data_IF_105270905509
#
_entry.id   IF_105270905509
#
_cell.length_a   1.000
_cell.length_b   1.000
_cell.length_c   1.000
_cell.angle_alpha   90.00
_cell.angle_beta   90.00
_cell.angle_gamma   90.00
#
_symmetry.space_group_name_H-M   'P 1'
#
loop_
_entity.id
_entity.type
_entity.pdbx_description
1 polymer ?
#
# COMPACT_ATOMS: atom_id res chain seq x y z
N UNK A 1 -7.43 -43.55 -0.74
CA UNK A 1 -6.54 -43.11 -1.72
C UNK A 1 -5.51 -42.59 -1.19
N UNK A 2 -4.30 -41.90 -1.92
CA UNK A 2 -2.84 -41.73 -1.66
C UNK A 2 -3.20 -40.17 -1.82
N UNK A 3 -2.72 -39.31 -0.90
CA UNK A 3 -2.87 -37.46 -1.03
C UNK A 3 -1.55 -37.42 -1.18
N UNK A 4 -1.72 -36.03 -1.52
CA UNK A 4 0.41 -35.72 -1.68
C UNK A 4 0.83 -35.42 0.00
N UNK A 5 -0.25 -34.31 0.76
CA UNK A 5 0.24 -34.09 2.10
C UNK A 5 -1.10 -34.24 2.92
N UNK A 6 -1.15 -34.45 3.61
CA UNK A 6 -1.70 -34.05 5.21
C UNK A 6 -1.23 -33.50 6.58
N UNK A 7 -2.00 -32.82 6.71
CA UNK A 7 -1.93 -32.08 8.18
C UNK A 7 -3.03 -32.65 9.47
N UNK A 8 -2.16 -32.67 10.43
CA UNK A 8 -2.62 -34.20 11.45
C UNK A 8 -2.76 -33.26 13.18
N UNK A 9 -3.50 -33.67 13.76
CA UNK A 9 -3.46 -33.05 15.20
C UNK A 9 -3.84 -31.58 15.20
N UNK A 10 -3.92 -30.60 14.45
CA UNK A 10 -4.09 -29.14 14.46
C UNK A 10 -5.46 -29.29 15.10
N UNK A 11 -5.44 -27.60 15.84
CA UNK A 11 -7.03 -26.91 15.69
C UNK A 11 -7.06 -26.54 14.59
N UNK A 12 -8.65 -26.55 13.72
CA UNK A 12 -8.80 -25.52 12.64
C UNK A 12 -9.90 -25.09 12.79
N UNK A 13 -9.17 -23.68 12.06
CA UNK A 13 -10.07 -22.52 11.97
C UNK A 13 -10.15 -22.10 10.53
N UNK A 14 -11.40 -22.35 9.94
CA UNK A 14 -11.53 -22.71 8.82
C UNK A 14 -11.82 -21.46 7.47
N UNK A 15 -12.11 -19.96 9.01
CA UNK A 15 -12.45 -18.82 8.17
C UNK A 15 -13.56 -18.74 8.22
N UNK A 16 -14.74 -19.70 8.30
CA UNK A 16 -15.85 -19.56 8.27
C UNK A 16 -16.62 -18.60 9.19
N UNK A 17 -15.81 -18.09 10.54
CA UNK A 17 -16.39 -18.15 11.43
C UNK A 17 -17.05 -18.56 12.78
N UNK A 18 -16.98 -19.75 12.44
CA UNK A 18 -17.69 -21.29 13.28
C UNK A 18 -16.36 -21.73 14.31
N UNK A 19 -17.26 -21.83 15.13
CA UNK A 19 -15.88 -22.43 16.39
C UNK A 19 -14.49 -23.05 16.19
N UNK A 20 -13.85 -23.06 15.87
CA UNK A 20 -12.30 -23.98 15.63
C UNK A 20 -13.02 -25.48 16.28
N UNK A 21 -12.21 -26.58 15.63
CA UNK A 21 -12.37 -27.87 15.93
C UNK A 21 -10.80 -28.74 15.76
N UNK A 22 -11.13 -30.01 16.33
CA UNK A 22 -9.92 -30.71 15.75
C UNK A 22 -10.25 -31.61 14.37
N UNK A 23 -9.62 -31.63 13.52
CA UNK A 23 -9.63 -32.14 12.28
C UNK A 23 -8.17 -32.41 11.25
N UNK A 24 -7.91 -33.24 10.83
CA UNK A 24 -7.04 -33.40 9.54
C UNK A 24 -7.51 -32.92 7.96
N UNK A 25 -6.42 -32.24 8.03
CA UNK A 25 -6.53 -31.46 6.12
C UNK A 25 -5.59 -32.59 5.32
N UNK A 26 -6.41 -33.09 4.85
CA UNK A 26 -5.81 -33.65 3.01
C UNK A 26 -5.43 -32.56 1.60
N UNK A 27 -4.72 -32.55 1.00
CA UNK A 27 -4.11 -32.19 -0.09
C UNK A 27 -3.81 -33.16 -1.00
N UNK A 28 -4.30 -33.10 -2.56
CA UNK A 28 -3.88 -33.69 -3.69
C UNK A 28 -4.33 -32.44 -5.04
N UNK A 29 -3.19 -32.51 -4.97
CA UNK A 29 -3.00 -31.73 -7.05
C UNK A 29 -2.78 -30.21 -6.46
N UNK A 30 -2.30 -29.71 -5.42
CA UNK A 30 -2.64 -28.65 -4.89
C UNK A 30 -4.14 -27.94 -4.03
N UNK A 31 -4.47 -28.56 -4.08
CA UNK A 31 -6.30 -28.77 -3.99
C UNK A 31 -6.75 -28.95 -2.65
N UNK A 32 -7.37 -28.66 -0.96
CA UNK A 32 -7.76 -29.68 0.16
C UNK A 32 -8.77 -30.21 -0.81
N UNK A 33 -8.95 -31.85 -0.38
CA UNK A 33 -9.86 -32.47 -0.89
C UNK A 33 -10.49 -33.46 0.45
N UNK A 34 -9.80 -33.20 1.14
CA UNK A 34 -10.60 -33.73 2.56
C UNK A 34 -10.08 -32.59 3.54
N UNK A 35 -11.41 -32.78 4.54
CA UNK A 35 -11.01 -31.76 6.01
C UNK A 35 -11.93 -32.97 7.38
N UNK A 36 -11.28 -33.46 8.29
CA UNK A 36 -11.60 -34.17 8.98
C UNK A 36 -11.53 -35.41 9.51
N UNK A 37 -11.38 -36.58 9.24
CA UNK A 37 -10.27 -37.90 9.58
C UNK A 37 -9.20 -38.07 9.16
N UNK A 38 -9.49 -37.75 7.27
CA UNK A 38 -8.23 -38.29 6.27
C UNK A 38 -7.71 -39.15 6.54
N UNK A 39 -8.46 -40.57 6.29
CA UNK A 39 -7.95 -41.82 6.88
C UNK A 39 -6.79 -42.34 5.75
N UNK A 40 -6.67 -41.37 4.33
CA UNK A 40 -6.12 -42.06 3.85
C UNK A 40 -3.97 -42.20 3.37
N UNK A 41 -3.53 -42.99 3.28
CA UNK A 41 -1.88 -42.68 3.50
C UNK A 41 -1.83 -40.94 2.72
N UNK A 42 -0.25 -40.74 2.99
CA UNK A 42 -0.14 -39.32 2.52
C UNK A 42 1.48 -39.16 2.25
N UNK A 43 1.73 -38.38 0.97
CA UNK A 43 3.83 -38.83 0.67
C UNK A 43 4.13 -37.83 1.62
N UNK A 44 3.39 -36.71 2.34
CA UNK A 44 4.20 -36.13 3.48
C UNK A 44 3.00 -36.08 4.56
N UNK A 45 3.38 -36.16 5.81
CA UNK A 45 2.31 -36.00 6.82
C UNK A 45 3.17 -34.91 7.94
N UNK A 46 2.10 -33.66 8.11
CA UNK A 46 3.08 -32.82 9.14
C UNK A 46 2.22 -32.46 10.42
N UNK A 47 2.76 -32.76 11.29
CA UNK A 47 2.06 -33.12 12.88
C UNK A 47 1.91 -31.15 13.39
N UNK A 48 0.57 -31.08 13.60
CA UNK A 48 0.04 -30.08 13.77
C UNK A 48 -0.30 -30.04 15.11
N UNK A 49 0.39 -30.95 16.12
CA UNK A 49 -0.30 -30.67 17.42
C UNK A 49 0.07 -29.34 18.28
N UNK A 50 -0.84 -28.98 19.34
CA UNK A 50 -0.37 -28.01 19.70
C UNK A 50 -0.37 -26.44 18.85
N UNK A 51 -0.55 -26.56 17.68
CA UNK A 51 -0.80 -25.46 17.03
C UNK A 51 -2.04 -25.22 16.25
N UNK A 52 -2.57 -24.15 15.63
CA UNK A 52 -3.63 -23.94 14.50
C UNK A 52 -3.27 -24.24 13.29
N UNK A 53 -4.54 -25.04 12.85
CA UNK A 53 -4.29 -24.85 11.31
C UNK A 53 -5.43 -23.49 10.62
N UNK A 54 -4.96 -23.17 9.99
CA UNK A 54 -5.71 -21.91 9.29
C UNK A 54 -5.59 -22.20 7.27
N UNK A 55 -6.43 -21.07 6.54
CA UNK A 55 -6.13 -20.51 5.53
C UNK A 55 -5.13 -20.14 5.66
N UNK A 56 -4.03 -19.89 4.95
CA UNK A 56 -3.04 -18.78 4.62
C UNK A 56 -3.33 -17.54 4.29
N UNK A 57 -3.02 -16.28 5.37
CA UNK A 57 -3.64 -15.10 5.09
C UNK A 57 -3.61 -14.37 3.67
N UNK A 58 -4.64 -13.57 3.49
CA UNK A 58 -4.60 -12.56 2.41
C UNK A 58 -4.19 -11.32 2.51
N UNK A 59 -3.12 -10.97 2.25
CA UNK A 59 -2.35 -9.33 2.30
C UNK A 59 -3.21 -8.49 1.44
N UNK A 60 -4.20 -7.95 1.86
CA UNK A 60 -5.22 -6.94 0.69
C UNK A 60 -4.35 -6.11 0.66
N UNK A 61 -3.37 -5.27 1.43
CA UNK A 61 -2.53 -3.95 0.82
C UNK A 61 -1.01 -4.38 1.55
N UNK A 62 -0.29 -4.52 0.21
CA UNK A 62 0.57 -4.31 0.05
C UNK A 62 1.54 -3.54 -1.10
N UNK A 63 2.56 -3.03 -0.65
CA UNK A 63 4.09 -2.12 -1.60
C UNK A 63 4.67 -3.13 -2.51
N UNK A 64 4.17 -4.19 -2.89
CA UNK A 64 5.57 -4.96 -3.42
C UNK A 64 5.73 -5.00 -5.28
N UNK A 65 5.43 -3.65 -5.38
CA UNK A 65 4.83 -3.41 -7.11
C UNK A 65 6.37 -3.35 -7.78
N UNK A 66 7.49 -3.22 -7.29
CA UNK A 66 8.70 -3.16 -7.49
C UNK A 66 9.06 -4.49 -7.49
N UNK A 67 9.09 -4.94 -5.92
CA UNK A 67 9.77 -5.82 -5.32
C UNK A 67 9.48 -7.21 -6.03
N UNK A 68 8.45 -7.46 -6.41
CA UNK A 68 7.69 -9.09 -7.06
C UNK A 68 8.60 -8.95 -8.52
N UNK A 69 9.10 -8.08 -9.35
CA UNK A 69 10.13 -8.28 -10.45
C UNK A 69 11.57 -8.74 -10.14
N UNK A 70 12.41 -8.65 -8.66
CA UNK A 70 13.46 -9.65 -8.41
C UNK A 70 13.15 -10.19 -7.57
N UNK A 71 11.86 -10.16 -6.26
CA UNK A 71 11.83 -11.38 -5.05
C UNK A 71 11.10 -11.93 -5.23
N UNK A 72 11.41 -13.25 -5.29
CA UNK A 72 10.41 -14.59 -5.91
C UNK A 72 9.63 -14.76 -4.13
N UNK A 73 10.23 -14.49 -3.10
CA UNK A 73 10.14 -14.73 -1.77
C UNK A 73 9.05 -13.61 -1.45
N UNK A 74 8.90 -12.74 -1.43
CA UNK A 74 8.24 -11.83 -1.48
C UNK A 74 8.35 -11.82 0.48
N UNK A 75 9.21 -11.54 0.96
CA UNK A 75 9.93 -12.39 2.29
C UNK A 75 9.34 -11.87 3.30
N UNK A 76 8.76 -10.52 3.75
CA UNK A 76 8.13 -9.60 4.58
C UNK A 76 6.54 -10.18 4.50
N UNK A 77 6.12 -10.89 3.78
CA UNK A 77 4.68 -11.33 3.80
C UNK A 77 4.72 -12.96 4.31
N UNK A 78 5.68 -14.08 3.59
CA UNK A 78 5.53 -15.13 3.35
C UNK A 78 6.16 -15.66 5.00
N UNK A 79 6.64 -14.78 5.43
CA UNK A 79 7.21 -15.31 7.02
C UNK A 79 5.94 -14.90 7.86
N UNK A 80 5.22 -14.49 7.82
CA UNK A 80 4.14 -14.09 8.46
C UNK A 80 2.89 -15.04 8.05
N UNK A 81 2.79 -15.85 7.43
CA UNK A 81 1.94 -16.87 6.93
C UNK A 81 0.52 -16.60 5.75
N UNK A 82 1.15 -14.92 5.74
CA UNK A 82 0.67 -14.93 4.26
C UNK A 82 0.90 -15.37 2.88
N UNK A 83 -0.27 -16.04 2.39
CA UNK A 83 -0.29 -17.01 0.76
C UNK A 83 -0.19 -16.06 -0.45
N UNK A 84 -1.39 -15.00 -0.02
CA UNK A 84 -1.40 -13.99 -1.13
C UNK A 84 -1.71 -13.09 -1.05
N UNK A 85 -0.54 -12.04 -1.59
CA UNK A 85 -0.50 -10.30 -1.50
C UNK A 85 -1.29 -9.82 -2.67
N UNK A 86 -1.96 -8.43 -2.46
CA UNK A 86 -2.45 -7.54 -3.18
C UNK A 86 -1.74 -6.60 -3.27
N UNK A 87 -1.10 -6.06 -4.54
CA UNK A 87 -0.09 -5.15 -4.89
C UNK A 87 -0.82 -4.14 -5.56
N UNK A 88 -0.22 -2.81 -5.88
CA UNK A 88 -0.72 -1.41 -6.17
C UNK A 88 -1.68 -1.15 -5.53
N UNK A 89 -1.43 -0.74 -3.57
CA UNK A 89 -2.04 0.03 -3.12
C UNK A 89 -2.31 1.26 -3.21
N UNK A 90 -2.74 2.42 -2.80
CA UNK A 90 -2.87 3.40 -2.33
C UNK A 90 -2.30 4.26 -3.72
N UNK A 91 -2.80 3.96 -4.83
CA UNK A 91 -2.45 4.47 -6.45
C UNK A 91 -0.38 4.45 -6.17
N UNK A 92 0.06 3.47 -6.00
CA UNK A 92 1.40 3.62 -6.10
C UNK A 92 1.32 2.74 -6.42
N UNK A 93 2.53 2.52 -7.79
CA UNK A 93 3.06 1.25 -8.33
C UNK A 93 3.47 1.40 -9.51
N UNK A 94 4.28 0.64 -10.06
CA UNK A 94 4.93 0.70 -11.43
C UNK A 94 4.54 0.27 -12.67
N UNK A 95 3.34 0.68 -13.14
CA UNK A 95 2.75 0.04 -13.87
C UNK A 95 1.36 0.70 -14.18
N UNK A 96 0.58 1.21 -15.49
CA UNK A 96 1.76 1.51 -16.66
C UNK A 96 2.67 2.41 -16.55
N UNK A 97 3.96 2.16 -17.69
CA UNK A 97 4.92 2.84 -17.34
C UNK A 97 5.53 3.64 -18.44
N UNK A 98 5.27 4.37 -19.90
CA UNK A 98 6.36 4.62 -20.80
C UNK A 98 8.01 4.61 -20.60
N UNK A 99 8.96 4.00 -21.71
CA UNK A 99 10.07 3.62 -21.56
C UNK A 99 10.77 5.34 -21.48
N UNK A 100 10.40 6.61 -21.63
CA UNK A 100 10.46 8.00 -21.59
C UNK A 100 10.68 8.72 -19.40
N UNK A 101 9.16 7.79 -19.12
CA UNK A 101 8.76 8.16 -18.06
C UNK A 101 9.44 7.09 -16.88
N UNK A 102 10.29 6.16 -17.16
CA UNK A 102 11.01 5.12 -15.88
C UNK A 102 11.62 5.73 -14.86
N UNK A 103 12.10 6.53 -14.94
CA UNK A 103 13.08 7.36 -14.05
C UNK A 103 12.16 8.46 -12.88
N UNK A 104 11.05 8.85 -14.07
CA UNK A 104 10.53 9.94 -13.33
C UNK A 104 9.15 9.11 -12.50
N UNK A 105 9.20 7.44 -12.63
CA UNK A 105 8.21 6.80 -11.80
C UNK A 105 8.95 6.54 -10.82
N UNK A 106 10.35 6.10 -10.92
CA UNK A 106 11.48 5.77 -9.81
C UNK A 106 11.41 6.78 -8.71
N UNK A 107 11.85 8.02 -8.91
CA UNK A 107 11.88 9.00 -7.68
C UNK A 107 10.18 9.74 -7.33
N UNK A 108 9.17 9.53 -8.26
CA UNK A 108 8.20 9.58 -7.53
C UNK A 108 7.68 8.60 -6.05
N UNK A 109 8.14 7.26 -6.44
CA UNK A 109 8.42 6.20 -5.81
C UNK A 109 9.04 6.12 -4.90
N UNK A 110 10.41 6.48 -4.85
CA UNK A 110 11.46 6.56 -3.73
C UNK A 110 10.84 7.54 -2.55
N UNK A 111 10.49 8.45 -2.68
CA UNK A 111 9.72 9.67 -1.67
C UNK A 111 8.59 8.93 -1.14
N UNK A 112 7.91 8.36 -1.84
CA UNK A 112 6.67 7.35 -1.05
C UNK A 112 6.72 6.67 0.25
N UNK A 113 7.46 5.90 -0.46
CA UNK A 113 7.93 4.41 0.15
C UNK A 113 8.94 4.38 1.12
N UNK A 114 10.17 5.37 0.93
CA UNK A 114 11.58 5.25 1.27
C UNK A 114 12.22 3.84 1.09
N UNK A 115 11.87 3.76 0.18
CA UNK A 115 12.90 2.68 -0.81
C UNK A 115 13.48 3.49 -1.91
N UNK A 116 15.12 2.94 -1.09
CA UNK A 116 16.26 3.62 -1.68
C UNK A 116 16.09 3.73 -3.40
N UNK A 117 16.26 4.17 -3.91
CA UNK A 117 15.88 5.03 -5.62
C UNK A 117 17.11 4.05 -6.41
N UNK A 118 17.94 3.59 -5.76
CA UNK A 118 19.31 2.97 -6.30
C UNK A 118 18.60 1.04 -6.43
N UNK A 119 17.91 0.95 -5.05
CA UNK A 119 17.45 -0.41 -4.91
C UNK A 119 16.20 -0.91 -6.38
N UNK A 120 15.43 0.47 -6.55
CA UNK A 120 14.39 0.08 -7.25
C UNK A 120 15.03 0.28 -8.91
N UNK A 121 16.07 1.11 -9.10
CA UNK A 121 16.82 1.25 -10.04
C UNK A 121 17.86 -0.13 -10.76
N UNK A 122 18.35 -0.45 -10.06
CA UNK A 122 19.27 -1.93 -9.86
C UNK A 122 17.96 -2.98 -10.01
N UNK A 123 16.69 -3.14 -9.14
CA UNK A 123 16.27 -4.01 -9.12
C UNK A 123 15.33 -4.27 -10.07
N UNK A 124 14.36 -3.37 -10.91
CA UNK A 124 12.90 -3.15 -11.33
C UNK A 124 13.78 -3.55 -12.94
N UNK A 125 13.36 -4.65 -13.63
CA UNK A 125 13.61 -5.12 -14.81
C UNK A 125 12.41 -4.56 -15.98
N UNK A 126 12.37 -3.70 -16.02
CA UNK A 126 11.15 -3.29 -17.37
C UNK A 126 11.13 -4.01 -18.17
N UNK A 127 10.34 -4.56 -18.59
CA UNK A 127 9.82 -5.71 -19.31
C UNK A 127 8.40 -5.15 -19.77
N UNK A 128 7.50 -4.23 -19.27
CA UNK A 128 6.35 -3.71 -19.46
C UNK A 128 6.69 -2.01 -20.24
N UNK A 129 5.47 -1.69 -21.10
CA UNK A 129 4.93 -0.15 -20.99
C UNK A 129 3.37 -0.01 -20.67
N UNK A 130 2.25 -0.86 -20.92
CA UNK A 130 1.17 -1.42 -20.40
C UNK A 130 0.88 -1.88 -19.08
N UNK A 131 -0.23 -1.94 -18.68
CA UNK A 131 -0.19 -2.55 -17.16
C UNK A 131 -0.80 -4.58 -17.43
N UNK A 132 -1.42 -4.93 -18.46
CA UNK A 132 -1.27 -6.40 -19.28
C UNK A 132 0.33 -7.12 -19.22
N UNK A 133 1.02 -5.93 -20.04
CA UNK A 133 2.60 -6.64 -20.05
C UNK A 133 3.01 -6.51 -18.60
N UNK A 134 2.90 -5.76 -18.03
CA UNK A 134 3.68 -5.69 -16.59
C UNK A 134 2.66 -7.27 -16.19
N UNK A 135 1.73 -7.46 -15.62
CA UNK A 135 1.10 -9.25 -15.56
C UNK A 135 1.62 -9.97 -16.02
N UNK A 136 1.65 -9.97 -17.02
CA UNK A 136 2.44 -10.92 -18.28
C UNK A 136 3.77 -11.10 -17.40
N UNK A 137 4.75 -9.96 -17.26
CA UNK A 137 6.00 -9.78 -16.97
C UNK A 137 6.36 -10.34 -15.55
N UNK A 138 5.00 -10.07 -14.92
CA UNK A 138 5.36 -10.85 -13.75
C UNK A 138 5.23 -12.33 -13.13
N UNK A 139 4.50 -12.46 -13.53
CA UNK A 139 3.51 -13.72 -14.02
C UNK A 139 4.85 -15.00 -14.38
N UNK A 140 5.44 -14.32 -14.97
CA UNK A 140 6.10 -15.49 -15.66
C UNK A 140 7.41 -15.74 -14.93
N UNK A 141 7.29 -14.72 -13.62
CA UNK A 141 8.26 -15.07 -12.55
C UNK A 141 7.34 -16.50 -11.57
N UNK A 142 8.71 -17.31 -11.18
CA UNK A 142 8.02 -18.35 -9.94
C UNK A 142 7.90 -17.05 -8.58
N UNK A 143 6.62 -17.84 -8.31
CA UNK A 143 6.93 -16.92 -7.07
C UNK A 143 6.31 -18.05 -5.69
N UNK A 144 6.59 -17.36 -4.90
CA UNK A 144 5.92 -18.45 -3.30
C UNK A 144 4.82 -18.29 -3.13
N UNK A 145 4.27 -16.95 -3.42
CA UNK A 145 3.19 -16.70 -2.86
C UNK A 145 1.98 -16.41 -4.06
N UNK A 146 0.95 -16.65 -3.81
CA UNK A 146 -0.26 -16.09 -5.04
C UNK A 146 -0.16 -14.46 -4.80
N UNK A 147 -0.53 -14.13 -5.91
CA UNK A 147 -1.10 -12.50 -6.00
C UNK A 147 -2.04 -12.01 -6.72
N UNK A 148 -2.06 -10.59 -6.61
CA UNK A 148 -3.46 -9.74 -7.56
C UNK A 148 -2.93 -8.48 -7.31
N UNK A 149 -3.18 -7.84 -8.44
CA UNK A 149 -2.85 -6.21 -8.83
C UNK A 149 -3.88 -5.47 -9.01
N UNK A 150 -3.77 -4.18 -8.21
CA UNK A 150 -4.74 -3.07 -8.75
C UNK A 150 -3.85 -2.09 -9.68
N UNK A 151 -4.65 -1.36 -10.21
CA UNK A 151 -4.25 -0.53 -11.53
C UNK A 151 -3.91 1.01 -10.40
N UNK A 152 -2.58 1.48 -10.24
CA UNK A 152 -1.76 2.53 -9.12
C UNK A 152 -2.48 3.78 -10.38
N UNK A 153 -3.23 4.60 -9.47
CA UNK A 153 -3.00 6.01 -10.17
C UNK A 153 -2.46 7.02 -10.66
N UNK A 154 -1.32 7.10 -9.76
CA UNK A 154 -0.38 7.55 -9.85
C UNK A 154 0.63 7.23 -11.56
N UNK A 155 0.96 5.90 -11.75
CA UNK A 155 1.79 5.62 -12.68
C UNK A 155 0.95 5.99 -13.58
N UNK A 156 -0.59 5.53 -13.34
CA UNK A 156 -1.87 6.29 -14.79
C UNK A 156 -1.90 7.50 -15.53
N UNK A 157 -2.13 8.08 -14.17
CA UNK A 157 -1.66 10.07 -14.57
C UNK A 157 -0.38 9.97 -15.28
N UNK A 158 0.70 9.91 -14.71
CA UNK A 158 1.94 9.73 -15.24
C UNK A 158 2.21 9.23 -16.78
N UNK A 159 1.63 8.06 -16.64
CA UNK A 159 1.37 7.84 -18.36
C UNK A 159 0.60 8.54 -19.15
N UNK A 160 -0.66 8.86 -18.84
CA UNK A 160 -1.66 9.58 -19.77
C UNK A 160 -0.95 10.97 -20.04
N UNK A 161 -0.70 11.82 -19.17
CA UNK A 161 -0.41 13.09 -18.19
C UNK A 161 0.64 13.94 -18.89
N UNK A 162 1.92 12.43 -18.51
CA UNK A 162 3.40 12.78 -17.98
C UNK A 162 3.85 14.05 -17.40
N UNK A 163 4.54 14.46 -18.15
CA UNK A 163 4.88 16.30 -16.94
C UNK A 163 3.82 16.78 -16.44
N UNK A 164 2.56 16.63 -17.20
CA UNK A 164 1.56 17.44 -16.68
C UNK A 164 0.85 16.97 -15.03
N UNK A 165 1.15 15.82 -14.84
CA UNK A 165 0.81 15.05 -13.70
C UNK A 165 1.51 15.26 -12.71
N UNK A 166 3.22 15.49 -12.91
CA UNK A 166 4.01 15.88 -11.72
C UNK A 166 4.22 17.50 -11.46
N UNK A 167 2.98 18.54 -12.49
CA UNK A 167 3.07 19.93 -12.30
C UNK A 167 2.02 20.16 -11.67
N UNK A 168 0.85 18.98 -11.25
CA UNK A 168 -0.26 18.95 -10.33
C UNK A 168 -1.39 19.94 -11.07
N UNK A 169 -1.44 19.56 -12.40
CA UNK A 169 -2.49 20.01 -13.22
C UNK A 169 -3.29 19.53 -12.81
N UNK A 170 -4.75 19.72 -13.42
CA UNK A 170 -6.38 19.16 -13.83
C UNK A 170 -6.20 18.05 -14.61
N UNK A 171 -6.86 16.95 -14.45
CA UNK A 171 -7.08 16.09 -15.49
C UNK A 171 -7.76 16.51 -16.71
N UNK A 172 -7.58 16.75 -18.07
CA UNK A 172 -8.44 17.17 -18.98
C UNK A 172 -9.61 15.78 -19.27
N UNK A 173 -10.64 15.76 -19.87
CA UNK A 173 -11.62 15.19 -20.33
C UNK A 173 -10.87 14.51 -21.05
N UNK A 174 -9.92 14.66 -22.00
CA UNK A 174 -9.40 13.53 -22.81
C UNK A 174 -8.59 12.53 -21.50
N UNK A 175 -7.87 13.26 -20.90
CA UNK A 175 -7.17 12.93 -19.79
C UNK A 175 -7.74 11.42 -19.22
N UNK A 176 -8.79 12.28 -18.55
CA UNK A 176 -9.93 11.13 -17.95
C UNK A 176 -10.63 9.91 -18.85
N UNK A 177 -10.77 10.30 -20.32
CA UNK A 177 -11.25 9.34 -20.91
C UNK A 177 -10.05 8.18 -21.08
N UNK A 178 -8.84 8.63 -21.34
CA UNK A 178 -8.06 7.82 -21.67
C UNK A 178 -7.57 7.13 -20.50
N UNK A 179 -7.56 7.51 -19.69
CA UNK A 179 -7.03 6.35 -17.73
C UNK A 179 -8.26 6.10 -17.94
N UNK A 180 -9.94 6.12 -17.70
CA UNK A 180 -10.73 4.97 -17.82
C UNK A 180 -10.71 4.11 -18.88
N UNK A 181 -10.45 3.98 -20.24
CA UNK A 181 -9.77 3.05 -20.98
C UNK A 181 -8.72 2.17 -20.91
N UNK A 182 -7.69 2.77 -20.20
CA UNK A 182 -6.80 2.17 -19.95
C UNK A 182 -7.07 1.22 -18.47
N UNK A 183 -8.26 1.98 -17.47
CA UNK A 183 -8.00 0.91 -16.34
C UNK A 183 -9.05 -0.20 -16.59
N UNK A 184 -9.68 0.01 -17.92
CA UNK A 184 -11.07 -1.19 -18.28
C UNK A 184 -9.75 -1.86 -18.66
N UNK A 185 -8.67 -1.69 -19.84
CA UNK A 185 -8.03 -2.87 -20.73
C UNK A 185 -7.50 -3.48 -19.64
N UNK A 186 -7.04 -3.17 -18.22
CA UNK A 186 -6.05 -3.80 -17.31
C UNK A 186 -7.44 -4.58 -16.28
N UNK A 187 -8.79 -4.56 -15.91
CA UNK A 187 -9.27 -5.16 -15.31
C UNK A 187 -9.85 -6.24 -16.55
N UNK A 188 -9.84 -6.30 -17.86
CA UNK A 188 -10.08 -6.99 -18.42
C UNK A 188 -9.45 -8.07 -18.87
N UNK A 189 -8.19 -8.15 -18.64
CA UNK A 189 -6.88 -8.63 -18.40
C UNK A 189 -6.49 -9.79 -17.51
N UNK A 190 -7.07 -8.79 -16.12
CA UNK A 190 -7.38 -9.75 -14.88
C UNK A 190 -7.00 -8.98 -13.74
N UNK A 191 -6.42 -7.50 -13.85
CA UNK A 191 -6.40 -6.74 -13.10
C UNK A 191 -7.63 -6.97 -11.81
N UNK A 192 -7.08 -6.87 -10.44
CA UNK A 192 -8.63 -7.22 -9.15
C UNK A 192 -9.06 -5.54 -9.15
N UNK A 193 -8.63 -4.36 -9.24
CA UNK A 193 -9.09 -3.40 -8.86
C UNK A 193 -8.57 -2.17 -9.64
N UNK A 194 -8.73 -0.76 -8.97
CA UNK A 194 -7.81 0.18 -9.28
C UNK A 194 -7.64 1.08 -8.04
N UNK A 195 -6.58 1.42 -7.55
CA UNK A 195 -6.57 2.03 -6.46
C UNK A 195 -5.72 3.88 -6.80
N UNK A 196 -6.34 4.43 -5.54
CA UNK A 196 -6.03 6.04 -5.32
C UNK A 196 -5.53 6.09 -3.82
N UNK A 197 -4.50 7.33 -3.89
CA UNK A 197 -3.94 7.82 -2.29
C UNK A 197 -4.19 8.88 -2.68
N UNK A 198 -4.51 9.90 -1.36
CA UNK A 198 -4.68 11.31 -0.81
C UNK A 198 -4.62 11.49 0.45
N UNK A 199 -3.44 11.35 0.87
CA UNK A 199 -2.52 11.16 1.94
C UNK A 199 -1.41 12.40 1.99
N UNK A 200 -1.57 12.84 3.62
CA UNK A 200 -0.13 14.22 3.53
C UNK A 200 0.91 13.31 3.78
N UNK A 201 0.89 12.40 3.80
CA UNK A 201 2.69 11.38 3.80
C UNK A 201 3.34 11.00 2.35
N UNK A 202 2.29 10.77 1.74
CA UNK A 202 3.09 10.82 0.10
C UNK A 202 3.64 12.12 -0.56
N UNK A 203 4.57 12.30 -0.67
CA UNK A 203 5.66 13.06 -0.99
C UNK A 203 6.53 12.38 -1.76
N UNK A 204 7.17 13.04 -2.86
CA UNK A 204 7.80 12.61 -3.86
C UNK A 204 9.04 13.33 -3.15
N UNK A 205 10.67 12.97 -3.93
CA UNK A 205 11.52 13.45 -3.37
C UNK A 205 11.81 15.21 -2.87
N UNK A 206 11.18 15.66 -3.97
CA UNK A 206 10.95 16.92 -3.76
C UNK A 206 10.26 17.72 -2.27
N UNK A 207 9.71 16.83 -1.93
CA UNK A 207 8.08 17.44 -0.91
C UNK A 207 7.36 17.75 -1.45
N UNK A 208 6.91 17.87 -3.16
CA UNK A 208 5.64 17.99 -3.77
C UNK A 208 4.59 16.96 -2.92
N UNK A 209 3.29 17.14 -3.28
CA UNK A 209 2.50 16.27 -3.39
C UNK A 209 2.83 14.72 -4.15
N UNK A 210 2.32 13.66 -4.43
CA UNK A 210 1.46 12.86 -5.55
C UNK A 210 1.15 12.98 -6.22
N UNK A 211 1.17 12.86 -7.96
CA UNK A 211 0.02 13.42 -8.78
C UNK A 211 -1.51 13.14 -8.36
N UNK A 212 -1.59 11.77 -7.79
CA UNK A 212 -3.19 11.40 -7.71
C UNK A 212 -3.48 12.40 -6.30
N UNK A 213 -2.69 12.75 -5.52
CA UNK A 213 -3.20 13.15 -4.13
C UNK A 213 -4.34 14.62 -4.00
N UNK A 214 -4.31 15.05 -5.33
CA UNK A 214 -5.83 15.98 -5.42
C UNK A 214 -6.00 16.05 -6.89
N UNK A 215 -6.23 15.10 -7.03
CA UNK A 215 -6.99 14.13 -8.13
C UNK A 215 -8.13 15.31 -7.99
N UNK A 216 -9.26 15.35 -9.49
CA UNK A 216 -10.19 16.38 -9.02
C UNK A 216 -11.34 14.76 -8.53
N UNK A 217 -12.61 15.15 -8.40
CA UNK A 217 -13.99 14.42 -7.96
C UNK A 217 -14.21 13.92 -9.64
N UNK A 218 -13.73 14.48 -10.29
CA UNK A 218 -14.38 13.96 -11.80
C UNK A 218 -13.82 13.03 -12.72
N UNK A 219 -12.70 13.38 -12.26
CA UNK A 219 -11.69 12.13 -12.63
C UNK A 219 -11.42 11.07 -12.06
N UNK A 220 -11.50 10.73 -10.59
CA UNK A 220 -12.09 9.33 -10.02
C UNK A 220 -13.34 8.72 -10.39
N UNK A 221 -14.61 9.87 -10.63
CA UNK A 221 -15.60 9.25 -11.05
C UNK A 221 -15.31 8.75 -12.57
N UNK A 222 -15.02 9.25 -13.39
CA UNK A 222 -14.34 9.15 -15.11
C UNK A 222 -13.87 7.72 -15.00
N UNK A 223 -13.05 7.43 -14.29
CA UNK A 223 -11.95 6.26 -14.14
C UNK A 223 -12.84 5.15 -13.34
N UNK A 224 -13.47 5.15 -12.55
CA UNK A 224 -14.56 4.38 -11.60
C UNK A 224 -15.48 3.86 -12.94
N UNK A 225 -15.91 4.47 -13.68
CA UNK A 225 -16.87 4.35 -14.95
C UNK A 225 -16.22 2.91 -15.69
N UNK A 226 -14.90 2.68 -15.80
CA UNK A 226 -14.18 1.39 -15.86
C UNK A 226 -14.75 -0.07 -15.46
N UNK A 227 -15.44 0.34 -14.51
CA UNK A 227 -15.86 -1.29 -13.73
C UNK A 227 -17.55 -1.34 -14.46
N UNK A 228 -18.07 -0.66 -14.92
CA UNK A 228 -19.43 -0.86 -15.49
C UNK A 228 -19.54 -2.10 -16.24
N UNK A 229 -20.91 -2.85 -15.82
CA UNK A 229 -21.03 -4.04 -16.50
C UNK A 229 -19.76 -5.03 -16.51
N UNK A 230 -19.01 -5.02 -15.67
CA UNK A 230 -17.90 -6.27 -15.09
C UNK A 230 -18.21 -7.34 -13.78
N UNK A 231 -18.31 -8.15 -13.83
CA UNK A 231 -18.48 -9.25 -12.69
C UNK A 231 -17.44 -9.23 -11.77
N UNK A 232 -16.62 -8.84 -11.77
CA UNK A 232 -15.47 -8.48 -11.13
C UNK A 232 -14.92 -7.27 -11.22
N UNK A 233 -13.70 -6.83 -9.45
CA UNK A 233 -13.11 -5.43 -9.19
C UNK A 233 -13.50 -4.96 -7.54
N UNK A 234 -12.41 -4.56 -7.52
CA UNK A 234 -12.40 -3.50 -6.12
C UNK A 234 -11.80 -2.57 -6.57
N UNK A 235 -12.42 -1.38 -6.21
CA UNK A 235 -12.01 0.19 -5.71
C UNK A 235 -10.61 0.20 -4.44
N UNK A 236 -9.91 0.83 -4.73
CA UNK A 236 -8.68 0.59 -3.27
C UNK A 236 -8.86 2.30 -2.89
N UNK A 237 -8.87 2.67 -1.65
CA UNK A 237 -8.39 4.37 -1.49
C UNK A 237 -7.74 4.27 -0.20
N UNK A 238 -6.26 5.16 -0.27
CA UNK A 238 -6.33 5.69 1.00
C UNK A 238 -6.51 7.27 1.56
N UNK A 239 -6.97 7.73 2.58
CA UNK A 239 -7.28 8.66 2.54
C UNK A 239 -7.06 9.28 3.86
N UNK A 240 -6.35 10.82 4.55
CA UNK A 240 -5.85 11.24 5.34
C UNK A 240 -7.47 12.27 5.92
N UNK A 241 -8.15 11.80 5.12
CA UNK A 241 -9.88 13.20 5.44
C UNK A 241 -9.42 14.22 5.52
N UNK A 242 -7.95 15.48 5.02
CA UNK A 242 -7.72 16.38 4.81
C UNK A 242 -7.80 17.12 6.92
N UNK A 243 -7.43 16.08 7.41
CA UNK A 243 -7.33 16.77 8.90
C UNK A 243 -6.75 17.31 9.34
N UNK A 244 -5.22 17.36 8.51
CA UNK A 244 -4.38 18.26 9.01
C UNK A 244 -4.72 19.78 8.60
N UNK A 245 -5.59 19.85 7.52
CA UNK A 245 -5.75 21.43 6.82
C UNK A 245 -7.19 21.68 7.96
N UNK A 246 -8.04 20.91 8.06
CA UNK A 246 -9.37 21.62 8.79
C UNK A 246 -10.08 20.30 9.28
N UNK A 247 -10.87 20.17 9.83
CA UNK A 247 -11.94 19.44 10.48
C UNK A 247 -13.13 19.25 9.84
N UNK A 248 -12.87 20.52 8.94
CA UNK A 248 -14.70 20.92 8.28
C UNK A 248 -14.69 20.06 7.42
N UNK A 249 -13.32 19.91 6.53
CA UNK A 249 -13.05 19.50 5.00
C UNK A 249 -13.25 17.57 5.53
N UNK A 250 -13.69 17.09 6.26
CA UNK A 250 -13.82 15.29 6.33
C UNK A 250 -14.86 15.05 5.66
N UNK A 251 -16.05 16.06 5.22
CA UNK A 251 -17.37 15.88 4.71
C UNK A 251 -17.07 15.63 3.50
N UNK A 252 -16.46 16.71 2.97
CA UNK A 252 -16.70 17.25 1.22
C UNK A 252 -15.21 15.98 0.81
N UNK A 253 -14.13 15.65 1.86
CA UNK A 253 -13.31 14.48 1.13
C UNK A 253 -13.98 13.21 0.92
N UNK A 254 -14.85 12.97 2.28
CA UNK A 254 -15.41 11.40 2.16
C UNK A 254 -16.16 11.39 1.10
N UNK A 255 -17.37 12.52 0.47
CA UNK A 255 -17.93 12.74 -0.67
C UNK A 255 -17.25 12.27 -1.65
N UNK A 256 -16.18 13.24 -2.05
CA UNK A 256 -15.23 12.41 -3.21
C UNK A 256 -14.98 10.81 -3.04
N UNK A 257 -14.87 10.21 -2.16
CA UNK A 257 -14.77 8.71 -2.27
C UNK A 257 -15.89 8.14 -1.97
N UNK A 258 -17.14 8.76 -1.74
CA UNK A 258 -18.57 8.43 -2.06
C UNK A 258 -18.82 8.01 -3.60
N UNK A 259 -18.59 9.59 -4.50
CA UNK A 259 -18.86 10.12 -5.71
C UNK A 259 -18.17 8.35 -6.47
N UNK A 260 -16.73 8.46 -6.34
CA UNK A 260 -15.79 7.50 -6.98
C UNK A 260 -16.36 5.69 -6.80
N UNK A 261 -17.21 5.46 -5.68
CA UNK A 261 -18.23 3.90 -5.48
C UNK A 261 -19.36 3.90 -6.45
N UNK A 262 -20.05 5.40 -5.82
CA UNK A 262 -21.41 5.01 -6.78
C UNK A 262 -21.23 4.94 -8.37
N UNK A 263 -19.97 5.89 -8.73
CA UNK A 263 -19.61 5.37 -9.75
C UNK A 263 -19.46 3.78 -10.46
N UNK A 264 -18.71 3.42 -9.96
CA UNK A 264 -18.44 1.98 -10.14
C UNK A 264 -19.90 0.88 -9.33
N UNK A 265 -20.88 1.12 -9.72
CA UNK A 265 -22.27 0.55 -9.40
C UNK A 265 -22.00 -1.44 -9.26
N UNK A 266 -22.22 -1.43 -8.43
CA UNK A 266 -22.56 -3.17 -7.40
C UNK A 266 -20.36 -3.33 -7.37
N UNK A 267 -19.55 -2.55 -7.49
CA UNK A 267 -18.41 -3.11 -6.83
C UNK A 267 -18.29 -2.04 -5.39
N UNK A 268 -17.16 -2.92 -4.82
CA UNK A 268 -16.48 -2.55 -3.17
C UNK A 268 -15.96 -1.57 -3.34
N UNK A 269 -15.71 -0.35 -2.79
CA UNK A 269 -14.44 0.58 -2.02
C UNK A 269 -14.01 -0.14 -1.04
N UNK A 270 -13.02 -0.62 -0.86
CA UNK A 270 -11.96 -0.58 -0.01
C UNK A 270 -11.04 0.83 0.75
N UNK A 271 -11.13 1.55 2.06
CA UNK A 271 -11.06 2.22 2.45
C UNK A 271 -9.53 2.16 3.78
N UNK A 272 -8.60 2.79 3.46
CA UNK A 272 -7.55 2.27 5.05
C UNK A 272 -8.53 2.79 6.32
N UNK A 273 -8.53 2.58 6.87
CA UNK A 273 -8.89 2.84 8.62
C UNK A 273 -7.63 2.72 9.38
N UNK A 274 -7.32 4.33 9.69
CA UNK A 274 -6.50 4.57 10.85
C UNK A 274 -6.63 5.30 11.64
N UNK A 275 -5.92 5.17 12.99
CA UNK A 275 -6.07 5.75 14.07
C UNK A 275 -5.47 7.29 14.15
N UNK A 276 -5.86 8.38 14.23
CA UNK A 276 -4.32 9.60 14.22
C UNK A 276 -4.56 10.41 15.32
N UNK A 277 -3.43 10.33 16.23
CA UNK A 277 -2.89 10.90 16.80
C UNK A 277 -3.51 12.91 17.55
N UNK A 278 -3.79 13.13 16.41
CA UNK A 278 -4.45 14.27 16.32
C UNK A 278 -5.92 14.69 15.96
N UNK A 279 -6.46 13.57 15.68
CA UNK A 279 -8.07 13.41 15.67
C UNK A 279 -8.22 11.90 16.07
N UNK A 280 -8.33 11.83 17.66
CA UNK A 280 -8.67 10.51 18.42
C UNK A 280 -10.13 9.95 18.01
N UNK A 281 -10.87 10.93 17.28
CA UNK A 281 -12.05 10.35 16.87
C UNK A 281 -12.55 10.45 15.60
N UNK A 282 -11.50 10.70 14.30
CA UNK A 282 -12.02 10.41 13.32
C UNK A 282 -12.38 9.01 12.70
N UNK A 283 -11.64 8.04 13.02
CA UNK A 283 -12.02 6.84 12.82
C UNK A 283 -13.73 6.23 13.27
N UNK A 284 -14.08 6.80 13.96
CA UNK A 284 -15.68 6.42 14.38
C UNK A 284 -16.22 7.77 13.22
N UNK A 285 -15.94 8.14 13.24
CA UNK A 285 -17.18 9.33 11.66
C UNK A 285 -16.53 8.27 10.37
N UNK A 286 -15.08 7.94 10.06
CA UNK A 286 -15.00 6.96 8.86
C UNK A 286 -16.06 6.12 8.61
N UNK A 287 -15.82 5.29 10.10
CA UNK A 287 -17.02 3.99 10.26
C UNK A 287 -18.91 4.41 10.39
N UNK A 288 -19.05 5.18 10.82
CA UNK A 288 -20.15 5.71 10.60
C UNK A 288 -21.01 5.72 9.48
N UNK A 289 -19.89 6.97 8.17
CA UNK A 289 -20.45 7.11 6.91
C UNK A 289 -20.16 5.74 6.08
N UNK A 290 -18.97 5.35 6.41
CA UNK A 290 -18.74 4.06 5.44
C UNK A 290 -19.91 2.67 5.24
N UNK A 291 -20.85 2.39 6.98
CA UNK A 291 -21.75 1.74 7.32
C UNK A 291 -23.02 2.61 6.68
N UNK A 292 -23.42 4.34 6.43
CA UNK A 292 -24.35 4.66 5.73
C UNK A 292 -24.30 4.51 4.38
N UNK A 293 -23.10 4.53 4.09
CA UNK A 293 -23.25 4.53 2.24
C UNK A 293 -23.16 3.11 1.74
N UNK A 294 -22.73 2.13 2.97
CA UNK A 294 -23.12 0.75 2.22
C UNK A 294 -24.58 0.39 2.40
N UNK A 295 -25.16 0.50 3.53
CA UNK A 295 -26.72 0.73 3.49
C UNK A 295 -27.07 1.34 2.58
N UNK A 296 -26.90 2.21 1.51
CA UNK A 296 -27.25 2.57 0.28
C UNK A 296 -27.10 2.29 -0.62
N UNK A 297 -26.25 1.06 -0.86
CA UNK A 297 -26.19 0.44 -1.89
C UNK A 297 -24.80 0.92 -2.47
N UNK A 298 -24.27 1.90 -2.36
CA UNK A 298 -22.65 1.62 -2.45
C UNK A 298 -21.46 0.77 -0.85
N UNK A 299 -21.04 0.12 -1.58
CA UNK A 299 -20.23 -0.79 -0.64
C UNK A 299 -18.99 0.05 -0.24
N UNK A 300 -18.85 0.19 0.66
CA UNK A 300 -17.32 1.08 1.49
C UNK A 300 -17.03 -0.01 2.54
N UNK A 301 -15.86 -0.98 2.25
CA UNK A 301 -15.16 -1.94 3.28
C UNK A 301 -14.03 -1.22 4.27
N UNK A 302 -13.81 -1.41 5.18
CA UNK A 302 -12.18 -0.88 5.98
C UNK A 302 -11.65 -1.54 6.54
N UNK A 303 -10.22 -1.33 5.78
CA UNK A 303 -9.05 -2.31 6.24
C UNK A 303 -8.09 -1.65 7.19
N UNK A 304 -7.88 -2.70 8.24
CA UNK A 304 -6.95 -1.77 9.73
C UNK A 304 -5.52 -2.95 9.15
N UNK A 305 -4.54 -2.35 9.47
CA UNK A 305 -3.71 -2.94 9.84
C UNK A 305 -3.16 -4.01 11.23
N UNK A 306 -2.61 -5.17 11.30
CA UNK A 306 -2.63 -5.68 12.77
C UNK A 306 -1.95 -4.99 13.27
N UNK A 307 -0.94 -4.27 13.06
CA UNK A 307 -0.32 -3.55 14.42
C UNK A 307 -0.29 -1.46 13.92
N UNK A 308 -0.14 -0.93 14.80
CA UNK A 308 -0.12 0.88 14.52
C UNK A 308 1.47 0.57 13.49
N UNK A 309 1.53 1.90 12.96
CA UNK A 309 2.73 2.10 12.29
C UNK A 309 3.72 2.62 13.05
N UNK A 310 4.47 1.91 13.06
CA UNK A 310 6.28 1.98 13.68
C UNK A 310 7.16 2.44 13.13
N UNK A 311 8.11 3.36 13.08
CA UNK A 311 9.44 4.09 12.24
C UNK A 311 10.43 3.31 13.15
N UNK A 312 11.47 3.47 12.54
CA UNK A 312 12.77 3.14 12.17
C UNK A 312 13.73 4.23 12.44
N UNK A 313 14.34 5.20 13.57
CA UNK A 313 14.79 6.07 13.58
C UNK A 313 16.26 6.00 13.83
N UNK A 314 17.27 6.66 13.11
CA UNK A 314 19.21 6.70 13.06
C UNK A 314 19.41 7.71 12.45
N UNK A 315 20.82 8.13 12.90
CA UNK A 315 21.39 8.89 12.78
C UNK A 315 21.41 8.79 10.61
N UNK A 316 21.66 7.81 10.75
CA UNK A 316 22.24 7.73 8.50
C UNK A 316 20.48 7.15 8.30
N UNK A 317 19.29 7.12 8.48
CA UNK A 317 18.01 6.98 8.35
C UNK A 317 17.70 8.92 7.63
N UNK A 318 16.58 8.88 6.65
CA UNK A 318 15.79 9.52 6.49
C UNK A 318 15.12 10.71 7.43
N UNK A 319 15.07 10.22 8.54
CA UNK A 319 14.53 11.23 9.49
C UNK A 319 15.60 10.90 11.17
N UNK A 320 15.16 11.33 12.64
CA UNK A 320 16.14 11.23 13.34
C UNK A 320 15.37 12.13 14.14
N UNK A 321 14.58 12.44 15.86
CA UNK A 321 14.51 13.28 16.46
C UNK A 321 15.77 14.53 16.20
N UNK A 322 16.45 14.41 16.61
CA UNK A 322 17.92 15.14 16.42
C UNK A 322 17.94 16.34 15.09
N UNK A 323 17.49 15.80 13.98
CA UNK A 323 18.25 16.40 12.84
C UNK A 323 17.88 17.90 12.76
N UNK A 324 16.60 18.15 13.04
CA UNK A 324 16.73 20.16 13.42
C UNK A 324 17.16 20.63 14.48
N UNK A 325 17.58 20.24 15.34
CA UNK A 325 18.52 21.09 16.42
C UNK A 325 19.90 21.46 15.96
N UNK A 326 20.19 22.46 16.43
CA UNK A 326 21.30 23.60 16.14
C UNK A 326 22.40 22.94 16.21
N UNK A 327 22.60 22.26 17.35
CA UNK A 327 23.90 21.27 17.78
C UNK A 327 24.20 20.18 17.13
N UNK A 328 23.08 19.74 16.37
CA UNK A 328 23.33 18.54 15.48
C UNK A 328 23.09 18.88 14.42
N UNK A 329 22.83 19.85 13.53
CA UNK A 329 23.07 20.87 12.16
C UNK A 329 24.83 21.14 11.88
N UNK A 330 25.38 21.43 13.31
CA UNK A 330 27.17 21.40 13.34
C UNK A 330 27.86 19.98 12.85
N UNK A 331 27.35 19.12 13.19
CA UNK A 331 27.55 17.72 13.74
C UNK A 331 27.00 17.17 12.35
N UNK A 332 26.18 17.25 11.41
CA UNK A 332 25.60 16.13 10.18
C UNK A 332 25.92 15.61 9.74
N UNK A 333 26.98 16.54 9.36
CA UNK A 333 28.45 16.23 8.01
C UNK A 333 29.55 15.23 8.54
N UNK A 334 29.12 15.08 9.45
CA UNK A 334 30.90 14.50 9.87
C UNK A 334 30.32 12.78 9.67
N UNK A 335 31.52 11.93 9.41
CA UNK A 335 31.13 10.58 9.77
C UNK A 335 30.51 9.80 10.94
N UNK A 336 29.53 8.64 10.73
CA UNK A 336 28.86 8.18 11.60
C UNK A 336 29.33 7.99 13.19
N UNK A 337 30.60 7.85 12.68
CA UNK A 337 31.31 7.72 14.41
C UNK A 337 31.81 8.75 15.19
N UNK A 338 32.01 9.68 14.05
CA UNK A 338 32.34 10.95 14.69
C UNK A 338 31.17 11.63 15.17
N UNK A 339 30.01 11.50 14.74
CA UNK A 339 29.09 12.24 15.36
C UNK A 339 28.27 11.08 16.15
N UNK A 340 28.42 10.34 16.70
CA UNK A 340 28.55 9.73 17.44
C UNK A 340 29.12 9.82 19.09
N UNK A 341 30.34 9.97 18.59
CA UNK A 341 31.46 10.13 19.74
C UNK A 341 30.94 11.68 20.31
N UNK A 342 30.60 12.73 19.52
CA UNK A 342 30.16 14.20 19.85
C UNK A 342 28.74 13.88 20.62
N UNK A 343 27.99 13.13 20.27
CA UNK A 343 26.65 12.49 20.89
C UNK A 343 27.19 12.24 21.91
N UNK A 344 28.30 11.34 22.50
CA UNK A 344 28.39 11.09 23.80
C UNK A 344 28.92 12.32 24.71
N UNK A 345 29.40 13.43 24.31
CA UNK A 345 30.20 14.43 25.33
C UNK A 345 28.39 15.02 26.18
N UNK A 346 28.82 14.92 27.64
CA UNK A 346 27.76 15.66 28.47
C UNK A 346 27.18 16.84 28.20
N UNK A 347 28.27 17.80 28.32
CA UNK A 347 28.30 19.28 27.81
C UNK A 347 27.35 19.24 25.98
N UNK A 348 27.67 18.42 25.16
CA UNK A 348 27.20 18.64 23.89
C UNK A 348 25.51 18.07 24.15
N UNK A 349 25.30 16.84 24.75
CA UNK A 349 23.83 16.29 24.95
C UNK A 349 23.23 17.31 26.14
N UNK A 350 23.56 17.93 26.62
CA UNK A 350 22.65 18.63 28.02
C UNK A 350 22.33 20.04 26.85
N UNK A 351 23.52 20.62 25.55
CA UNK A 351 23.09 21.56 25.06
C UNK A 351 21.62 20.96 24.05
N UNK A 352 22.28 19.92 23.36
CA UNK A 352 20.75 19.46 22.27
C UNK A 352 19.76 19.36 23.16
N UNK A 353 19.49 18.78 23.86
CA UNK A 353 18.41 18.53 24.69
C UNK A 353 17.98 19.74 25.28
N UNK A 354 18.46 21.21 25.08
CA UNK A 354 18.06 22.61 25.64
C UNK A 354 17.76 23.04 24.42
N UNK A 355 18.09 23.10 23.63
CA UNK A 355 17.73 23.58 22.46
C UNK A 355 16.09 23.39 21.59
N UNK A 356 16.00 24.00 21.02
CA UNK A 356 14.44 24.30 20.32
C UNK A 356 14.97 23.52 18.62
N UNK A 357 14.12 22.47 18.29
CA UNK A 357 14.07 21.76 16.73
C UNK A 357 13.96 23.29 16.01
N UNK A 358 14.30 23.66 14.59
CA UNK A 358 13.77 24.27 13.42
C UNK A 358 12.98 22.90 12.74
N UNK A 359 11.89 23.53 12.42
CA UNK A 359 11.21 22.91 11.14
C UNK A 359 12.16 21.87 9.68
N UNK A 360 12.02 20.88 9.66
CA UNK A 360 12.80 20.20 9.10
C UNK A 360 12.05 19.70 7.67
N UNK A 361 10.27 19.45 7.41
CA UNK A 361 9.53 19.29 6.52
C UNK A 361 9.52 20.77 5.70
N UNK A 362 9.36 20.27 4.50
CA UNK A 362 8.84 21.85 3.53
C UNK A 362 9.69 21.85 2.54
N UNK A 363 9.68 22.86 1.60
CA UNK A 363 10.30 23.00 0.20
C UNK A 363 11.92 22.68 -0.22
N UNK A 364 11.87 21.81 -0.91
CA UNK A 364 13.60 20.68 -1.22
C UNK A 364 13.47 20.03 0.34
N UNK A 365 12.77 19.32 0.91
CA UNK A 365 12.75 18.14 1.53
C UNK A 365 12.10 16.92 1.78
N UNK A 366 11.94 15.70 1.31
CA UNK A 366 11.18 14.65 1.06
C UNK A 366 10.94 14.69 3.13
N UNK A 367 11.13 15.22 3.71
CA UNK A 367 11.12 14.65 5.39
C UNK A 367 9.32 15.41 5.16
N UNK A 368 8.02 14.26 4.91
CA UNK A 368 6.78 14.56 5.47
C UNK A 368 6.13 15.44 6.78
N UNK A 369 5.54 16.54 6.54
CA UNK A 369 5.11 17.50 7.48
C UNK A 369 4.81 16.70 9.10
N UNK A 370 4.07 15.70 9.13
CA UNK A 370 4.24 15.00 10.34
C UNK A 370 5.81 14.63 11.33
N UNK A 371 6.38 14.87 10.42
CA UNK A 371 7.89 14.47 11.35
C UNK A 371 8.32 15.92 12.09
N UNK A 372 8.28 17.35 11.29
CA UNK A 372 7.69 18.20 12.74
C UNK A 372 7.16 18.71 13.68
N UNK A 373 5.95 17.63 13.67
CA UNK A 373 5.37 17.49 15.09
C UNK A 373 5.85 16.60 16.04
N UNK A 374 6.59 15.65 15.78
CA UNK A 374 7.43 14.81 16.83
C UNK A 374 9.01 15.68 17.20
N UNK A 375 9.08 17.01 16.64
CA UNK A 375 10.24 17.52 17.26
C UNK A 375 9.81 18.44 18.02
#
# INVERSE_FOLDING_TARGET
MSYDLKIVNGLLIDGSGEPARRANVAVKNGKIVEVGECSGDAARTVDAAGCIVTPGFVDIHTHYDGQISWDADLAPSCYHGVTTAVLGSCGVGFAPCKSSDRERLIDLMEGVEDIPGAALAEGIKWEWESFPEYMDAIERKPHTLDFAVHVPHDALRVYVMGGRALADEEASEEDIQAMRKLTREALEAGAVGFSTGRTDNHRNIDGAPTPASEAATLELVGIAKAFEGLGHGVLQAVSDFDMLESAKLFDQEFDVLEAMVEAADGHPLSVSLMQRNKNTEQWRQIIKRAEKSTAKGAPIRLQVGARGIGVILGLEATFHPFIGFPSYKRISKLPLAERVEKMKDPEFKAQLLTEKSDKVAGDGSNIPPIADMFL
#
